data_IF_156063254366
#
_entry.id   IF_156063254366
#
_cell.length_a   1.000
_cell.length_b   1.000
_cell.length_c   1.000
_cell.angle_alpha   90.00
_cell.angle_beta   90.00
_cell.angle_gamma   90.00
#
_symmetry.space_group_name_H-M   'P 1'
#
loop_
_entity.id
_entity.type
_entity.pdbx_description
1 polymer ?
#
# COMPACT_ATOMS: atom_id res chain seq x y z
N UNK A 1 -5.51 -13.38 -24.62
CA UNK A 1 -5.31 -11.88 -23.16
C UNK A 1 -5.70 -12.20 -21.87
N UNK A 2 -5.22 -12.23 -21.04
CA UNK A 2 -5.14 -12.15 -19.91
C UNK A 2 -4.69 -10.86 -18.98
N UNK A 3 -5.96 -10.11 -18.66
CA UNK A 3 -5.41 -8.59 -18.49
C UNK A 3 -5.73 -8.61 -16.56
N UNK A 4 -4.99 -8.15 -16.21
CA UNK A 4 -4.60 -7.60 -14.41
C UNK A 4 -4.77 -6.48 -14.10
N UNK A 5 -5.62 -5.68 -13.01
CA UNK A 5 -5.53 -4.63 -12.44
C UNK A 5 -5.21 -4.55 -10.98
N UNK A 6 -4.74 -3.85 -10.14
CA UNK A 6 -4.46 -3.75 -8.57
C UNK A 6 -5.05 -2.10 -8.36
N UNK A 7 -5.56 -2.04 -7.45
CA UNK A 7 -5.69 -0.53 -6.29
C UNK A 7 -5.39 -0.91 -4.90
N UNK A 8 -4.92 0.20 -4.46
CA UNK A 8 -4.78 0.10 -2.55
C UNK A 8 -5.15 0.97 -1.72
N UNK A 9 -5.66 0.59 -0.85
CA UNK A 9 -6.40 2.04 0.20
C UNK A 9 -6.39 2.07 1.58
N UNK A 10 -5.26 2.54 1.97
CA UNK A 10 -4.77 2.48 3.67
C UNK A 10 -6.31 3.73 4.10
N UNK A 11 -6.82 2.23 5.52
CA UNK A 11 -7.85 2.99 5.90
C UNK A 11 -7.28 4.14 6.90
N UNK A 12 -8.13 5.20 7.24
CA UNK A 12 -8.49 6.52 8.29
C UNK A 12 -7.60 6.53 8.96
N UNK A 13 -7.48 5.74 9.69
CA UNK A 13 -6.74 5.25 10.97
C UNK A 13 -5.45 4.43 10.94
N UNK A 14 -4.69 4.47 9.68
CA UNK A 14 -3.63 3.96 9.52
C UNK A 14 -2.91 2.38 9.36
N UNK A 15 -4.34 1.53 10.04
CA UNK A 15 -4.14 0.06 10.98
C UNK A 15 -4.06 -0.54 9.74
N UNK A 16 -4.70 -0.55 8.77
CA UNK A 16 -4.82 -1.70 7.70
C UNK A 16 -5.13 -1.04 6.34
N UNK A 17 -4.65 -1.92 5.42
CA UNK A 17 -4.72 -1.44 3.85
C UNK A 17 -5.93 -2.26 3.11
N UNK A 18 -6.83 -1.75 2.23
CA UNK A 18 -7.66 -2.74 1.30
C UNK A 18 -7.03 -2.46 0.38
N UNK A 19 -6.97 -3.64 -0.65
CA UNK A 19 -6.71 -4.08 -2.10
C UNK A 19 -7.45 -4.95 -2.94
N UNK A 20 -8.02 -3.98 -4.35
CA UNK A 20 -8.81 -4.63 -4.80
C UNK A 20 -7.87 -5.06 -6.24
N UNK A 21 -8.08 -6.28 -6.53
CA UNK A 21 -7.72 -7.26 -7.41
C UNK A 21 -8.53 -7.48 -8.49
N UNK A 22 -8.75 -6.43 -9.75
CA UNK A 22 -9.74 -6.80 -11.52
C UNK A 22 -8.82 -7.63 -11.91
N UNK A 23 -9.30 -8.09 -13.54
CA UNK A 23 -8.64 -8.65 -14.30
C UNK A 23 -10.27 -9.46 -14.98
N UNK A 24 -9.34 -9.94 -16.52
CA UNK A 24 -10.43 -10.63 -17.45
C UNK A 24 -9.22 -11.67 -18.39
N UNK A 25 -10.00 -12.65 -18.26
CA UNK A 25 -8.78 -13.82 -19.32
C UNK A 25 -10.02 -13.77 -20.62
N UNK A 26 -9.82 -13.61 -21.78
CA UNK A 26 -10.08 -13.71 -22.76
C UNK A 26 -10.83 -15.09 -22.99
N UNK A 27 -11.75 -15.47 -23.44
CA UNK A 27 -11.98 -17.06 -23.63
C UNK A 27 -11.29 -17.41 -25.17
N UNK A 28 -10.72 -19.18 -24.99
CA UNK A 28 -9.81 -19.35 -25.52
C UNK A 28 -8.65 -19.59 -25.69
N UNK A 29 -8.08 -18.29 -24.84
CA UNK A 29 -6.77 -18.24 -24.89
C UNK A 29 -5.93 -18.78 -23.67
N UNK A 30 -6.67 -19.66 -23.23
CA UNK A 30 -5.68 -20.84 -21.86
C UNK A 30 -6.61 -21.97 -21.99
N UNK A 31 -6.11 -23.10 -22.15
CA UNK A 31 -6.66 -24.35 -21.61
C UNK A 31 -7.68 -24.73 -20.77
N UNK A 32 -8.97 -25.39 -20.64
CA UNK A 32 -10.06 -25.47 -19.87
C UNK A 32 -9.36 -26.03 -18.35
N UNK A 33 -8.49 -26.79 -18.74
CA UNK A 33 -8.08 -27.65 -17.66
C UNK A 33 -6.87 -27.64 -17.02
N UNK A 34 -6.17 -25.94 -17.33
CA UNK A 34 -5.09 -25.48 -16.81
C UNK A 34 -5.55 -24.49 -15.85
N UNK A 35 -5.51 -24.82 -14.43
CA UNK A 35 -6.23 -23.95 -13.48
C UNK A 35 -5.24 -22.63 -13.52
N UNK A 36 -5.81 -21.84 -13.38
CA UNK A 36 -5.12 -20.36 -13.01
C UNK A 36 -5.16 -20.01 -11.58
N UNK A 37 -4.22 -19.10 -11.38
CA UNK A 37 -4.04 -18.84 -9.92
C UNK A 37 -3.97 -17.04 -9.63
N UNK A 38 -4.16 -16.08 -8.87
CA UNK A 38 -3.92 -14.91 -8.89
C UNK A 38 -3.06 -15.14 -7.20
N UNK A 39 -1.88 -14.74 -7.48
CA UNK A 39 -0.77 -14.35 -6.01
C UNK A 39 -0.82 -12.75 -5.68
N UNK A 40 -0.77 -12.49 -4.77
CA UNK A 40 -0.81 -10.84 -4.38
C UNK A 40 0.05 -10.43 -3.55
N UNK A 41 0.87 -9.70 -3.47
CA UNK A 41 2.07 -9.15 -2.51
C UNK A 41 2.27 -7.89 -1.93
N UNK A 42 2.01 -7.38 -0.62
CA UNK A 42 2.35 -6.26 -0.41
C UNK A 42 3.89 -6.39 -0.15
N UNK A 43 4.53 -5.32 -0.77
CA UNK A 43 5.32 -4.41 -1.13
C UNK A 43 5.91 -3.44 -0.35
N UNK A 44 7.06 -2.84 0.18
CA UNK A 44 7.38 -1.70 0.77
C UNK A 44 8.81 -1.45 -0.08
N UNK A 45 9.03 -0.07 -0.26
CA UNK A 45 10.52 0.71 -0.66
C UNK A 45 10.91 1.46 0.11
N UNK A 46 12.02 1.77 0.32
CA UNK A 46 13.35 2.87 0.71
C UNK A 46 13.20 2.11 2.26
N UNK A 47 13.65 0.80 2.26
CA UNK A 47 13.42 0.13 3.49
C UNK A 47 14.98 0.55 4.41
N UNK A 48 15.44 1.14 5.18
CA UNK A 48 16.84 1.56 5.41
C UNK A 48 17.01 -0.17 6.05
N UNK A 49 18.30 -0.59 5.86
CA UNK A 49 19.17 -1.97 6.80
C UNK A 49 20.25 -1.34 7.24
N UNK A 50 20.77 -1.50 8.33
CA UNK A 50 21.99 -1.25 9.03
C UNK A 50 22.89 -2.60 8.99
N UNK A 51 22.15 -4.31 8.38
CA UNK A 51 22.96 -5.08 8.63
C UNK A 51 23.04 -5.38 7.35
N UNK A 52 23.26 -4.69 6.60
CA UNK A 52 23.49 -4.99 5.21
C UNK A 52 24.95 -4.43 4.73
N UNK A 53 25.88 -5.46 4.44
CA UNK A 53 27.37 -4.82 4.06
C UNK A 53 27.58 -4.18 2.44
N UNK A 54 27.97 -3.20 2.86
CA UNK A 54 28.71 -2.65 1.11
C UNK A 54 30.20 -3.27 0.95
N UNK A 55 30.34 -3.20 -0.23
CA UNK A 55 31.36 -4.09 -1.05
C UNK A 55 32.17 -3.05 -0.96
N UNK A 56 32.45 -2.13 -0.53
CA UNK A 56 33.22 -0.39 -0.73
C UNK A 56 33.25 0.47 0.08
N UNK A 57 34.47 1.04 0.33
CA UNK A 57 34.00 2.34 1.16
C UNK A 57 33.15 3.23 0.66
N UNK A 58 33.70 3.60 -0.57
CA UNK A 58 33.07 4.85 -1.41
C UNK A 58 31.47 4.68 -1.64
N UNK A 59 30.96 2.52 -1.75
CA UNK A 59 29.93 2.95 -1.79
C UNK A 59 29.18 3.12 -0.65
N UNK A 60 29.76 2.92 0.18
CA UNK A 60 29.22 3.24 1.66
C UNK A 60 28.94 4.71 2.54
N UNK A 61 30.26 5.42 1.71
CA UNK A 61 29.70 6.93 1.67
C UNK A 61 28.64 7.40 1.37
N UNK A 62 28.62 7.15 -0.26
CA UNK A 62 27.09 7.29 -1.17
C UNK A 62 26.13 7.53 -0.10
N UNK A 63 26.04 5.90 0.37
CA UNK A 63 24.28 5.84 0.61
C UNK A 63 24.77 6.53 2.34
N UNK A 64 25.26 6.53 3.03
CA UNK A 64 25.42 6.87 4.07
C UNK A 64 25.29 6.13 5.54
N UNK A 65 25.93 4.94 4.57
CA UNK A 65 26.02 3.87 6.26
C UNK A 65 24.95 3.17 6.04
N UNK A 66 23.84 3.46 5.29
CA UNK A 66 22.34 2.84 5.54
C UNK A 66 22.65 2.52 3.84
N UNK A 67 21.91 1.00 3.90
CA UNK A 67 21.80 0.41 2.65
C UNK A 67 19.63 0.30 2.55
N UNK A 68 19.77 0.78 1.07
CA UNK A 68 17.82 1.04 0.91
C UNK A 68 17.97 -0.14 0.04
N UNK A 69 16.59 -0.62 0.74
CA UNK A 69 15.86 -1.56 0.08
C UNK A 69 14.61 -1.22 -0.85
N UNK A 70 14.70 -1.58 -1.88
CA UNK A 70 13.45 -1.59 -2.46
C UNK A 70 12.72 -2.59 -2.92
N UNK A 71 11.41 -2.44 -3.16
CA UNK A 71 10.29 -4.04 -3.32
C UNK A 71 10.74 -5.17 -2.23
N UNK A 72 10.68 -5.05 -0.89
CA UNK A 72 10.23 -5.61 0.12
C UNK A 72 9.68 -6.63 0.61
N UNK A 73 8.85 -7.50 0.17
CA UNK A 73 8.11 -8.23 0.76
C UNK A 73 7.59 -7.97 1.79
N UNK A 74 6.63 -7.66 2.39
CA UNK A 74 6.17 -7.21 3.73
C UNK A 74 5.11 -8.12 3.81
N UNK A 75 4.49 -8.55 3.33
CA UNK A 75 3.08 -9.60 3.00
C UNK A 75 3.02 -10.09 2.08
N UNK A 76 2.72 -11.71 2.05
CA UNK A 76 1.60 -12.72 0.88
C UNK A 76 0.49 -12.29 1.16
N UNK A 77 -0.39 -11.65 0.50
CA UNK A 77 -1.93 -11.92 0.26
C UNK A 77 -2.46 -13.34 0.18
N UNK A 78 -2.09 -13.73 -0.38
CA UNK A 78 -2.67 -14.81 -1.02
C UNK A 78 -2.04 -16.14 -0.51
N UNK A 79 -2.51 -17.56 -0.73
CA UNK A 79 -1.55 -19.03 -0.34
C UNK A 79 -0.61 -18.75 -1.34
N UNK A 80 0.07 -19.62 -0.59
CA UNK A 80 1.90 -19.89 -1.31
C UNK A 80 1.85 -19.62 -2.69
N UNK A 81 0.77 -20.15 -3.67
CA UNK A 81 1.03 -20.14 -4.78
C UNK A 81 -0.43 -19.77 -5.41
N UNK A 82 -0.84 -18.88 -4.58
CA UNK A 82 -2.37 -17.75 -5.13
C UNK A 82 -3.59 -18.46 -5.22
N UNK A 83 -4.67 -17.94 -4.79
CA UNK A 83 -5.87 -17.89 -5.15
C UNK A 83 -5.99 -18.66 -6.52
N UNK A 84 -6.93 -20.12 -6.24
CA UNK A 84 -7.48 -20.53 -7.58
C UNK A 84 -9.03 -19.67 -8.38
N UNK A 85 -8.88 -19.54 -9.53
CA UNK A 85 -9.42 -18.79 -10.21
C UNK A 85 -10.24 -19.47 -10.32
N UNK A 86 -11.84 -19.76 -10.13
CA UNK A 86 -12.81 -20.24 -10.31
C UNK A 86 -13.06 -21.00 -12.04
N UNK A 87 -12.66 -19.17 -13.02
CA UNK A 87 -12.74 -20.32 -14.36
C UNK A 87 -11.73 -19.57 -14.61
N UNK A 88 -11.07 -20.25 -16.09
CA UNK A 88 -10.14 -19.84 -17.08
C UNK A 88 -10.49 -18.60 -17.61
N UNK A 89 -11.49 -18.02 -17.92
CA UNK A 89 -11.97 -17.06 -18.57
C UNK A 89 -13.04 -16.17 -18.17
N UNK A 90 -13.12 -15.46 -18.73
CA UNK A 90 -14.22 -14.47 -18.19
C UNK A 90 -13.59 -13.34 -17.18
N UNK A 91 -14.02 -12.11 -16.54
CA UNK A 91 -13.57 -11.55 -15.56
C UNK A 91 -13.69 -12.23 -13.96
N UNK A 92 -12.34 -11.77 -13.32
CA UNK A 92 -12.19 -11.73 -11.90
C UNK A 92 -12.41 -10.83 -11.13
N UNK A 93 -12.82 -10.54 -9.62
CA UNK A 93 -12.56 -9.78 -9.14
C UNK A 93 -11.82 -10.31 -7.25
N UNK A 94 -10.90 -9.91 -6.72
CA UNK A 94 -10.72 -10.13 -4.96
C UNK A 94 -10.84 -9.19 -4.57
N UNK A 95 -11.12 -9.19 -2.94
CA UNK A 95 -11.20 -7.75 -2.10
C UNK A 95 -10.08 -8.87 -0.94
N UNK A 96 -8.82 -8.11 -0.78
CA UNK A 96 -8.25 -8.04 0.41
C UNK A 96 -8.19 -7.35 1.39
N UNK A 97 -7.58 -7.44 2.13
CA UNK A 97 -7.76 -6.41 3.54
C UNK A 97 -6.74 -6.96 4.67
N UNK A 98 -5.49 -6.55 4.58
CA UNK A 98 -4.26 -6.67 5.79
C UNK A 98 -4.12 -5.18 6.85
N UNK A 99 -3.62 -5.95 7.72
CA UNK A 99 -3.52 -5.54 8.87
C UNK A 99 -2.08 -4.44 8.63
N UNK A 100 -1.85 -3.38 9.37
CA UNK A 100 -0.45 -2.88 8.84
C UNK A 100 0.53 -3.23 10.45
N UNK A 101 1.67 -3.25 10.27
CA UNK A 101 2.47 -3.32 11.05
C UNK A 101 2.89 -1.72 11.40
N UNK A 102 2.75 -1.14 13.03
CA UNK A 102 3.25 0.06 12.99
C UNK A 102 5.14 0.28 12.33
N UNK A 103 5.85 -0.85 11.67
CA UNK A 103 7.38 -0.63 11.65
C UNK A 103 7.47 -0.48 10.20
N UNK A 104 6.12 -0.37 9.47
CA UNK A 104 6.05 -0.25 7.96
C UNK A 104 5.72 1.20 7.72
N UNK A 105 6.34 1.81 6.72
CA UNK A 105 5.65 3.23 6.13
C UNK A 105 4.78 2.71 5.23
N UNK A 106 3.46 3.21 5.85
CA UNK A 106 2.24 3.26 4.64
C UNK A 106 2.65 4.23 3.25
N UNK A 107 3.39 5.12 3.58
CA UNK A 107 3.58 5.99 2.10
C UNK A 107 4.48 5.45 1.25
N UNK A 108 5.40 3.99 1.21
CA UNK A 108 6.02 3.17 0.56
C UNK A 108 5.68 2.15 0.36
N UNK A 109 4.13 1.76 0.65
CA UNK A 109 3.71 0.68 0.43
C UNK A 109 3.16 0.44 -1.46
N UNK A 110 3.31 -0.52 -1.91
CA UNK A 110 3.22 -0.85 -2.98
C UNK A 110 2.19 -2.02 -2.86
N UNK A 111 1.27 -2.80 -3.99
CA UNK A 111 0.86 -3.92 -4.55
C UNK A 111 1.00 -4.81 -5.83
N UNK A 112 1.80 -5.49 -5.54
CA UNK A 112 2.23 -6.55 -7.03
C UNK A 112 1.18 -7.57 -6.81
N UNK A 113 0.56 -8.01 -7.80
CA UNK A 113 -0.55 -9.13 -8.19
C UNK A 113 0.05 -10.01 -9.68
N UNK A 114 -0.12 -11.06 -9.87
CA UNK A 114 0.00 -11.58 -11.08
C UNK A 114 -1.11 -12.85 -11.44
N UNK A 115 -1.34 -12.93 -12.42
CA UNK A 115 -1.73 -14.22 -13.00
C UNK A 115 -0.35 -15.26 -13.51
N UNK A 116 -0.92 -16.23 -12.56
CA UNK A 116 -0.17 -17.29 -12.78
C UNK A 116 -0.65 -19.26 -13.04
N UNK A 117 -0.07 -19.98 -13.39
CA UNK A 117 -0.18 -21.31 -13.44
C UNK A 117 0.06 -21.82 -11.87
N UNK A 118 -0.65 -22.81 -11.37
CA UNK A 118 -0.64 -23.83 -10.11
C UNK A 118 0.70 -24.62 -10.40
N UNK A 119 0.81 -25.39 -9.17
CA UNK A 119 1.35 -26.31 -8.92
C UNK A 119 1.41 -27.79 -10.04
N UNK A 120 -0.21 -27.87 -9.63
CA UNK A 120 -0.47 -29.36 -10.82
C UNK A 120 0.51 -29.20 -11.62
N UNK A 121 0.74 -27.71 -12.84
CA UNK A 121 1.06 -27.71 -13.94
C UNK A 121 2.50 -28.35 -13.60
N UNK A 122 3.46 -29.14 -14.56
CA UNK A 122 4.58 -29.08 -14.79
C UNK A 122 5.52 -28.13 -14.52
N UNK A 123 7.04 -27.91 -14.05
CA UNK A 123 7.71 -26.57 -13.38
C UNK A 123 7.67 -26.01 -14.93
N UNK A 124 8.22 -26.57 -16.12
CA UNK A 124 8.81 -26.08 -17.01
C UNK A 124 7.58 -24.74 -17.85
N UNK A 125 6.07 -25.24 -17.11
CA UNK A 125 4.80 -24.36 -17.11
C UNK A 125 4.36 -23.53 -16.27
N UNK A 126 4.79 -23.72 -15.57
CA UNK A 126 4.54 -22.11 -14.30
C UNK A 126 4.60 -21.38 -14.39
N UNK A 127 4.33 -20.66 -14.88
CA UNK A 127 4.84 -19.01 -15.80
C UNK A 127 3.79 -18.04 -15.26
N UNK A 128 4.36 -17.24 -15.11
CA UNK A 128 3.50 -15.48 -14.49
C UNK A 128 2.81 -15.51 -16.01
N UNK A 129 1.56 -15.26 -16.53
CA UNK A 129 1.25 -15.06 -17.75
C UNK A 129 0.79 -13.56 -17.54
N UNK A 130 0.52 -13.12 -16.53
CA UNK A 130 0.59 -11.40 -16.29
C UNK A 130 0.76 -10.49 -15.20
N UNK A 131 0.72 -9.58 -14.55
CA UNK A 131 1.16 -8.79 -13.98
C UNK A 131 1.08 -7.77 -13.73
N UNK A 132 0.63 -6.77 -12.60
CA UNK A 132 0.28 -5.50 -12.68
C UNK A 132 1.28 -4.88 -10.95
N UNK A 133 1.53 -3.49 -11.09
CA UNK A 133 2.14 -3.07 -9.53
C UNK A 133 1.33 -2.17 -9.53
N UNK A 134 0.94 -1.72 -8.31
CA UNK A 134 0.12 -0.26 -8.12
C UNK A 134 0.75 0.25 -6.94
N UNK A 135 1.03 1.73 -6.60
CA UNK A 135 0.81 2.27 -4.95
C UNK A 135 -0.10 2.07 -4.79
N UNK A 136 -0.04 1.89 -3.34
CA UNK A 136 -0.64 2.18 -2.51
C UNK A 136 -1.52 3.68 -2.10
N UNK A 137 -2.74 4.36 -2.32
CA UNK A 137 -3.01 5.18 -1.45
C UNK A 137 -3.48 5.36 -0.02
N UNK A 138 -2.51 6.88 0.33
CA UNK A 138 -2.76 7.07 1.99
C UNK A 138 -3.64 7.51 2.06
N UNK A 139 -4.84 8.04 3.22
CA UNK A 139 -5.27 9.71 2.92
C UNK A 139 -4.85 10.60 3.31
N UNK A 140 -4.72 11.53 2.52
CA UNK A 140 -4.38 12.60 2.67
C UNK A 140 -5.31 13.64 3.57
N UNK A 141 -5.69 12.88 4.94
CA UNK A 141 -5.84 13.49 6.25
C UNK A 141 -4.88 14.52 6.65
N UNK A 142 -4.74 15.35 7.12
CA UNK A 142 -4.38 16.14 8.48
C UNK A 142 -4.14 15.05 9.54
N UNK A 143 -3.56 13.84 9.59
CA UNK A 143 -2.68 13.42 10.76
C UNK A 143 -3.36 13.86 12.10
N UNK A 144 -3.55 13.74 12.51
CA UNK A 144 -3.77 14.27 14.02
C UNK A 144 -2.59 14.63 14.04
N UNK A 145 -2.24 16.44 14.25
CA UNK A 145 -1.19 17.27 15.03
C UNK A 145 -1.41 16.46 16.72
N UNK A 146 -1.04 14.90 17.20
CA UNK A 146 -0.55 14.91 18.04
C UNK A 146 1.04 15.39 18.29
N UNK A 147 1.33 16.31 17.88
CA UNK A 147 2.06 17.37 18.40
C UNK A 147 1.96 17.97 19.68
N UNK A 148 2.36 17.41 20.62
CA UNK A 148 2.45 17.86 22.08
C UNK A 148 3.27 19.53 21.89
N UNK A 149 3.32 20.43 21.00
CA UNK A 149 2.96 21.71 20.75
C UNK A 149 2.24 22.27 21.24
N UNK A 150 2.46 22.72 22.85
CA UNK A 150 1.38 23.64 23.81
C UNK A 150 1.22 24.79 23.26
N UNK A 151 1.03 25.46 22.22
CA UNK A 151 1.08 26.24 21.59
C UNK A 151 -0.58 26.82 21.50
N UNK A 152 -1.41 27.86 22.12
CA UNK A 152 -2.21 28.23 22.31
C UNK A 152 -2.90 28.32 21.13
N UNK A 153 -3.98 27.97 20.82
CA UNK A 153 -4.99 27.89 19.88
C UNK A 153 -5.75 29.38 19.91
N UNK A 154 -5.32 30.12 18.91
CA UNK A 154 -5.68 31.10 18.39
C UNK A 154 -6.76 31.76 17.30
N UNK A 155 -7.20 30.32 16.57
CA UNK A 155 -8.29 30.59 15.31
C UNK A 155 -8.29 29.36 14.98
N UNK A 156 -9.87 28.56 14.85
CA UNK A 156 -10.09 27.43 14.29
C UNK A 156 -11.42 27.85 12.86
N UNK A 157 -10.87 27.37 11.80
CA UNK A 157 -11.45 27.13 10.39
C UNK A 157 -12.05 26.14 10.14
N UNK A 158 -13.37 26.32 9.19
CA UNK A 158 -13.74 25.27 8.70
C UNK A 158 -13.13 24.97 7.29
N UNK A 159 -13.66 24.13 6.26
CA UNK A 159 -12.52 23.51 5.30
C UNK A 159 -13.08 24.85 4.23
N UNK A 160 -14.16 25.53 4.50
CA UNK A 160 -14.97 26.53 4.15
C UNK A 160 -13.73 28.07 4.13
N UNK A 161 -13.07 27.80 4.73
CA UNK A 161 -11.98 29.14 5.36
C UNK A 161 -13.28 29.91 6.70
N UNK A 162 -14.12 29.20 6.96
CA UNK A 162 -14.59 29.95 7.84
C UNK A 162 -14.43 30.15 9.18
N UNK A 163 -13.81 30.65 10.34
CA UNK A 163 -13.58 30.96 11.72
C UNK A 163 -14.41 29.91 12.46
N UNK A 164 -14.31 29.10 13.16
CA UNK A 164 -15.37 28.67 14.39
C UNK A 164 -14.83 29.43 15.54
N UNK A 165 -15.78 29.92 16.54
CA UNK A 165 -15.22 30.46 17.84
C UNK A 165 -14.51 29.20 18.74
N UNK A 166 -13.14 29.51 19.14
CA UNK A 166 -12.47 28.94 20.26
C UNK A 166 -12.72 28.85 21.35
N UNK A 167 -12.94 27.36 21.92
CA UNK A 167 -13.67 26.97 23.10
C UNK A 167 -14.95 26.43 22.86
N UNK A 168 -15.85 26.48 21.31
CA UNK A 168 -17.03 25.70 21.35
C UNK A 168 -16.55 24.37 20.67
N UNK A 169 -17.18 23.44 21.11
CA UNK A 169 -17.01 21.91 20.87
C UNK A 169 -17.37 22.09 19.11
N UNK A 170 -16.45 21.71 18.18
CA UNK A 170 -17.03 22.07 16.90
C UNK A 170 -17.58 20.64 16.34
N UNK A 171 -18.56 20.31 15.01
CA UNK A 171 -19.28 19.60 15.07
C UNK A 171 -18.20 18.22 14.56
N UNK A 172 -18.81 16.84 13.93
CA UNK A 172 -17.69 16.18 13.55
C UNK A 172 -17.59 16.41 12.59
N UNK A 173 -15.79 16.97 11.79
CA UNK A 173 -15.74 17.07 10.57
C UNK A 173 -13.78 17.70 10.72
N UNK A 174 -13.60 17.92 9.73
CA UNK A 174 -12.42 18.43 9.42
C UNK A 174 -11.87 19.97 9.54
N UNK A 175 -11.10 20.31 10.19
CA UNK A 175 -10.66 22.14 10.76
C UNK A 175 -9.51 22.26 10.77
N UNK A 176 -9.24 23.77 10.60
CA UNK A 176 -7.52 23.75 10.15
C UNK A 176 -7.48 25.00 11.87
N UNK A 177 -6.71 24.25 12.20
CA UNK A 177 -6.40 24.81 14.13
C UNK A 177 -5.01 25.89 13.79
N UNK A 178 -5.37 27.14 13.75
CA UNK A 178 -4.16 27.94 13.85
C UNK A 178 -3.53 28.21 15.45
N UNK A 179 -2.12 27.75 15.89
CA UNK A 179 -1.66 28.07 17.30
C UNK A 179 -0.49 29.08 17.19
N UNK A 180 -0.32 29.70 18.06
CA UNK A 180 0.57 30.40 18.49
C UNK A 180 1.81 29.59 19.33
N UNK A 181 3.03 29.24 18.65
CA UNK A 181 3.78 28.97 19.45
C UNK A 181 5.11 29.99 19.91
N UNK A 182 5.81 30.17 20.78
CA UNK A 182 6.64 31.05 21.40
C UNK A 182 6.31 32.46 20.83
N UNK A 183 5.05 32.89 20.92
CA UNK A 183 5.15 34.51 20.66
C UNK A 183 4.97 34.93 19.12
N UNK A 184 5.18 33.85 18.61
CA UNK A 184 5.30 34.27 17.43
C UNK A 184 3.98 33.59 16.44
N UNK A 185 3.31 34.21 15.01
CA UNK A 185 2.58 33.60 14.43
C UNK A 185 2.58 33.02 13.41
#
# INVERSE_FOLDING_TARGET
FAGISATGSVADDLKSVSIDVTGEIAEGVMPKDEPLYVSVYLMENDVKSKSQKFYGEEEEAEWGGEYIHDNVIRRRLTPLYGTKLEKNSGPFTMHLTQRLSPKWDASKLSVVAFINRGLEMPSSKRQVINSTEAVISVPQGITNVTGEDEGRVVAVYNLQGVEVPVGVKPAKGVYLVKRMVGGQI
#
